data_IF_570005925785
#
_entry.id   IF_570005925785
#
_cell.length_a   1.000
_cell.length_b   1.000
_cell.length_c   1.000
_cell.angle_alpha   90.00
_cell.angle_beta   90.00
_cell.angle_gamma   90.00
#
_symmetry.space_group_name_H-M   'P 1'
#
loop_
_entity.id
_entity.type
_entity.pdbx_description
1 polymer ?
#
# COMPACT_ATOMS: atom_id res chain seq x y z
N UNK A 1 16.55 40.34 -11.02
CA UNK A 1 16.17 39.12 -11.51
C UNK A 1 14.86 38.47 -11.24
N UNK A 2 14.14 37.78 -11.74
CA UNK A 2 12.88 38.02 -11.79
C UNK A 2 13.00 36.60 -10.60
N UNK A 3 12.22 36.84 -9.40
CA UNK A 3 12.29 35.76 -8.21
C UNK A 3 11.48 34.40 -8.41
N UNK A 4 12.54 33.84 -8.29
CA UNK A 4 12.29 32.32 -8.18
C UNK A 4 11.39 31.04 -7.38
N UNK A 5 10.97 32.34 -6.25
CA UNK A 5 9.75 31.56 -5.61
C UNK A 5 8.52 31.17 -6.50
N UNK A 6 8.27 29.96 -6.48
CA UNK A 6 7.20 29.58 -6.80
C UNK A 6 5.91 30.01 -6.91
N UNK A 7 5.75 30.48 -5.78
CA UNK A 7 4.13 31.17 -5.64
C UNK A 7 4.47 32.72 -6.49
N UNK A 8 5.12 33.47 -6.05
CA UNK A 8 5.23 34.66 -7.18
C UNK A 8 5.07 34.05 -8.86
N UNK A 9 5.63 33.13 -9.06
CA UNK A 9 5.65 32.87 -10.32
C UNK A 9 4.39 31.27 -10.84
N UNK A 10 3.33 31.57 -9.84
CA UNK A 10 2.53 30.62 -9.67
C UNK A 10 1.89 29.89 -10.80
N UNK A 11 1.82 30.64 -12.17
CA UNK A 11 1.29 30.41 -13.70
C UNK A 11 2.33 29.91 -13.71
N UNK A 12 3.39 30.48 -13.75
CA UNK A 12 4.55 29.43 -14.89
C UNK A 12 4.81 28.63 -14.24
N UNK A 13 4.79 28.23 -12.92
CA UNK A 13 4.83 26.86 -12.19
C UNK A 13 4.57 25.55 -12.88
N UNK A 14 2.83 25.93 -12.83
CA UNK A 14 1.68 25.28 -13.13
C UNK A 14 1.48 24.65 -14.82
N UNK A 15 1.72 25.64 -15.40
CA UNK A 15 1.88 25.48 -16.84
C UNK A 15 3.13 24.75 -17.39
N UNK A 16 4.35 25.18 -16.58
CA UNK A 16 5.92 24.21 -16.83
C UNK A 16 5.17 22.70 -15.97
N UNK A 17 4.66 22.43 -15.53
CA UNK A 17 4.14 21.27 -14.71
C UNK A 17 3.50 20.37 -15.50
N UNK A 18 2.51 20.84 -15.93
CA UNK A 18 1.59 20.29 -16.97
C UNK A 18 1.56 20.32 -18.06
N UNK A 19 2.35 20.79 -19.06
CA UNK A 19 2.95 20.42 -20.17
C UNK A 19 4.22 19.67 -19.93
N UNK A 20 5.23 19.67 -19.08
CA UNK A 20 5.94 18.64 -18.83
C UNK A 20 5.07 16.76 -18.75
N UNK A 21 4.13 16.98 -17.94
CA UNK A 21 3.44 15.77 -17.84
C UNK A 21 3.03 15.32 -18.81
N UNK A 22 2.36 16.27 -19.41
CA UNK A 22 0.99 16.05 -20.83
C UNK A 22 2.48 15.33 -21.92
N UNK A 23 3.82 15.54 -22.24
CA UNK A 23 4.85 14.96 -22.77
C UNK A 23 5.62 13.93 -22.66
N UNK A 24 5.65 13.76 -20.96
CA UNK A 24 6.47 12.42 -20.33
C UNK A 24 5.57 11.64 -19.27
N UNK A 25 4.73 12.18 -18.52
CA UNK A 25 3.58 11.79 -17.71
C UNK A 25 3.70 10.01 -18.38
N UNK A 26 3.44 9.54 -17.58
CA UNK A 26 3.30 7.73 -17.59
C UNK A 26 1.98 7.27 -17.63
N UNK A 27 1.54 6.21 -18.42
CA UNK A 27 0.31 5.55 -18.21
C UNK A 27 -0.10 4.96 -17.26
N UNK A 28 -1.12 4.54 -16.54
CA UNK A 28 -0.83 4.24 -15.66
C UNK A 28 -3.04 3.28 -15.81
N UNK A 29 -3.04 2.01 -15.35
CA UNK A 29 -4.71 1.81 -15.92
C UNK A 29 -5.55 2.59 -15.06
N UNK A 30 -5.44 3.02 -13.48
CA UNK A 30 -6.00 4.20 -12.54
C UNK A 30 -5.67 5.63 -13.28
N UNK A 31 -4.99 6.06 -13.89
CA UNK A 31 -4.88 7.70 -14.65
C UNK A 31 -5.57 7.55 -15.98
N UNK A 32 -6.02 6.32 -16.58
CA UNK A 32 -6.93 6.30 -17.83
C UNK A 32 -8.87 6.41 -17.34
N UNK A 33 -8.50 5.75 -16.33
CA UNK A 33 -10.39 6.17 -16.18
C UNK A 33 -10.64 6.82 -15.02
N UNK A 34 -12.12 7.70 -15.21
CA UNK A 34 -12.51 8.06 -14.29
C UNK A 34 -13.26 8.03 -12.93
N UNK A 35 -13.34 6.39 -12.91
CA UNK A 35 -14.28 5.79 -12.61
C UNK A 35 -13.71 6.14 -10.92
N UNK A 36 -14.52 6.84 -9.82
CA UNK A 36 -13.66 6.54 -8.80
C UNK A 36 -13.48 5.91 -7.78
N UNK A 37 -14.60 4.40 -8.02
CA UNK A 37 -14.00 3.21 -7.10
C UNK A 37 -12.72 2.49 -8.03
N UNK A 38 -12.66 2.80 -9.04
CA UNK A 38 -11.39 2.01 -9.44
C UNK A 38 -10.16 2.83 -9.08
N UNK A 39 -10.34 4.22 -9.10
CA UNK A 39 -9.34 5.26 -8.73
C UNK A 39 -8.97 5.29 -6.64
N UNK A 40 -10.33 4.74 -6.03
CA UNK A 40 -10.03 4.03 -4.69
C UNK A 40 -9.16 3.29 -4.73
N UNK A 41 -9.46 2.34 -5.41
CA UNK A 41 -8.80 0.70 -4.94
C UNK A 41 -7.25 0.88 -5.39
N UNK A 42 -7.24 1.65 -6.75
CA UNK A 42 -5.66 1.93 -6.44
C UNK A 42 -4.74 3.01 -5.63
N UNK A 43 -5.39 4.02 -5.08
CA UNK A 43 -5.13 5.02 -4.58
C UNK A 43 -4.66 4.05 -2.55
N UNK A 44 -5.34 3.02 -2.39
CA UNK A 44 -5.35 2.49 -1.24
C UNK A 44 -3.97 1.42 -1.85
N UNK A 45 -4.60 0.54 -2.93
CA UNK A 45 -3.11 -0.60 -3.09
C UNK A 45 -2.04 0.30 -3.11
N UNK A 46 -1.64 1.58 -3.39
CA UNK A 46 -0.05 2.03 -3.45
C UNK A 46 0.24 2.47 -2.43
N UNK A 47 -0.47 2.50 -1.21
CA UNK A 47 -0.24 3.29 0.13
C UNK A 47 1.02 2.25 0.54
N UNK A 48 1.95 2.28 0.98
CA UNK A 48 3.11 1.64 1.19
C UNK A 48 3.42 0.53 0.43
N UNK A 49 2.60 0.43 -1.15
CA UNK A 49 3.08 -0.68 -2.15
C UNK A 49 3.79 0.47 -3.37
N UNK A 50 4.83 -0.52 -3.75
CA UNK A 50 5.45 -0.01 -5.32
C UNK A 50 4.78 -0.07 -6.16
N UNK A 51 4.53 0.74 -6.95
CA UNK A 51 3.55 0.73 -8.09
C UNK A 51 4.24 -0.75 -8.96
N UNK A 52 4.87 -1.01 -9.38
CA UNK A 52 5.89 -2.44 -9.79
C UNK A 52 5.10 -3.32 -9.08
N UNK A 53 5.04 -3.70 -7.85
CA UNK A 53 3.79 -4.60 -6.66
C UNK A 53 2.68 -4.82 -7.51
N UNK A 54 2.18 -3.17 -7.70
CA UNK A 54 0.73 -3.41 -8.09
C UNK A 54 -0.06 -3.43 -9.40
N UNK A 55 1.30 -3.41 -10.02
CA UNK A 55 0.77 -3.97 -11.77
C UNK A 55 0.98 -5.23 -11.80
N UNK A 56 1.94 -5.51 -11.21
CA UNK A 56 2.58 -7.05 -11.33
C UNK A 56 3.56 -7.60 -12.76
N UNK A 57 3.83 -8.79 -12.81
CA UNK A 57 4.15 -8.66 -13.99
C UNK A 57 2.46 -9.54 -15.40
N UNK A 58 3.15 -9.26 -16.29
CA UNK A 58 1.95 -10.51 -17.49
C UNK A 58 2.60 -11.41 -17.89
N UNK A 59 3.40 -11.96 -16.64
CA UNK A 59 4.27 -13.85 -17.12
C UNK A 59 3.12 -14.46 -17.08
N UNK A 60 2.30 -14.70 -16.05
CA UNK A 60 1.32 -15.62 -16.07
C UNK A 60 -0.31 -15.47 -17.23
N UNK A 61 -0.43 -14.15 -17.23
CA UNK A 61 -1.16 -13.46 -18.52
C UNK A 61 -2.92 -13.52 -17.28
N UNK A 62 -2.45 -13.00 -16.27
CA UNK A 62 -3.58 -12.73 -15.25
C UNK A 62 -3.33 -11.26 -14.90
N UNK A 63 -2.69 -11.14 -15.21
CA UNK A 63 -2.28 -8.75 -14.40
C UNK A 63 -1.69 -8.97 -13.55
N UNK A 64 -1.57 -7.68 -13.02
CA UNK A 64 -1.14 -7.61 -11.53
C UNK A 64 -2.23 -7.25 -10.71
N UNK A 65 -2.04 -7.15 -9.24
CA UNK A 65 -3.02 -7.30 -8.47
C UNK A 65 -3.99 -6.08 -8.67
N UNK A 66 -4.19 -4.90 -9.15
CA UNK A 66 -4.60 -4.05 -9.58
C UNK A 66 -5.71 -4.59 -10.46
N UNK A 67 -5.57 -5.32 -11.87
CA UNK A 67 -6.38 -5.89 -12.97
C UNK A 67 -7.03 -6.94 -12.01
N UNK A 68 -6.00 -7.78 -11.42
CA UNK A 68 -7.05 -8.94 -10.94
C UNK A 68 -8.13 -8.75 -9.81
N UNK A 69 -7.98 -7.34 -9.00
CA UNK A 69 -8.77 -7.43 -8.07
C UNK A 69 -10.02 -6.62 -8.59
N UNK A 70 -9.78 -5.89 -9.71
CA UNK A 70 -10.81 -5.18 -10.45
C UNK A 70 -11.63 -5.83 -11.24
N UNK A 71 -11.17 -7.41 -11.44
CA UNK A 71 -12.17 -7.96 -12.21
C UNK A 71 -12.68 -8.69 -11.46
N UNK A 72 -12.49 -9.21 -10.05
CA UNK A 72 -13.07 -9.50 -8.99
C UNK A 72 -14.09 -8.75 -8.64
N UNK A 73 -13.94 -7.33 -7.97
CA UNK A 73 -14.96 -6.22 -7.56
C UNK A 73 -14.62 -4.97 -8.73
N UNK A 74 -15.50 -5.24 -9.78
CA UNK A 74 -15.42 -4.10 -10.53
C UNK A 74 -16.19 -3.09 -9.87
N UNK A 75 -17.04 -3.67 -8.59
CA UNK A 75 -18.05 -2.04 -8.23
C UNK A 75 -17.94 -2.24 -6.25
N UNK A 76 -18.30 -1.04 -5.72
CA UNK A 76 -18.80 -0.97 -4.79
C UNK A 76 -19.69 -1.92 -4.30
N UNK A 77 -20.75 -2.36 -4.70
CA UNK A 77 -21.28 -3.12 -4.44
C UNK A 77 -20.54 -4.87 -4.62
N UNK A 78 -20.51 -5.25 -5.44
CA UNK A 78 -19.72 -6.79 -5.56
C UNK A 78 -18.41 -6.75 -4.19
N UNK A 79 -18.10 -5.86 -4.68
CA UNK A 79 -17.48 -6.12 -2.63
C UNK A 79 -17.70 -5.90 -1.31
N UNK A 80 -18.94 -5.55 -1.60
CA UNK A 80 -19.72 -5.69 -0.75
C UNK A 80 -20.40 -7.09 -0.08
N UNK A 81 -20.67 -7.01 -1.02
CA UNK A 81 -21.40 -8.93 -1.14
C UNK A 81 -20.34 -10.03 -0.99
N UNK A 82 -19.21 -9.60 -0.83
CA UNK A 82 -18.15 -10.40 -0.94
C UNK A 82 -17.70 -10.91 1.20
N UNK A 83 -17.21 -12.03 0.92
CA UNK A 83 -17.04 -11.93 2.78
C UNK A 83 -15.65 -11.57 2.60
N UNK A 84 -15.56 -11.53 4.47
CA UNK A 84 -13.60 -10.73 4.22
C UNK A 84 -12.32 -11.64 3.44
N UNK A 85 -12.88 -13.35 4.33
CA UNK A 85 -11.77 -13.80 3.79
C UNK A 85 -11.53 -14.27 2.27
N UNK A 86 -12.70 -13.40 1.25
CA UNK A 86 -12.39 -13.31 -0.15
C UNK A 86 -11.08 -12.18 -0.30
N UNK A 87 -11.69 -11.12 0.02
CA UNK A 87 -11.18 -9.90 0.11
C UNK A 87 -9.40 -10.45 0.19
N UNK A 88 -9.35 -10.35 2.11
CA UNK A 88 -7.99 -11.32 2.22
C UNK A 88 -7.25 -11.71 1.46
N UNK A 89 -7.99 -12.75 0.65
CA UNK A 89 -7.28 -13.75 -0.48
C UNK A 89 -7.06 -12.86 -1.85
N UNK A 90 -8.10 -12.52 -1.98
CA UNK A 90 -7.73 -11.62 -3.11
C UNK A 90 -6.44 -10.01 -3.22
N UNK A 91 -6.13 -10.02 -2.03
CA UNK A 91 -5.59 -8.89 -1.15
C UNK A 91 -4.01 -9.45 -1.23
N UNK A 92 -3.98 -10.92 -1.32
CA UNK A 92 -2.92 -11.51 -0.93
C UNK A 92 -1.31 -10.89 -1.99
N UNK A 93 -0.69 -10.47 -1.40
CA UNK A 93 1.13 -10.35 -2.40
C UNK A 93 1.44 -8.50 -1.79
N UNK A 94 0.02 -7.80 -1.34
CA UNK A 94 -0.04 -6.73 -1.41
C UNK A 94 0.69 -6.27 0.25
N UNK A 95 0.27 -6.87 0.92
CA UNK A 95 0.62 -6.87 3.06
C UNK A 95 -0.27 -6.00 3.18
N UNK A 96 0.39 -5.03 4.48
CA UNK A 96 -1.09 -4.29 5.41
C UNK A 96 -2.54 -4.43 5.13
N UNK A 97 -2.82 -5.57 5.58
CA UNK A 97 -4.01 -6.14 5.22
C UNK A 97 -5.54 -5.16 5.60
N UNK A 98 -4.73 -4.43 6.94
CA UNK A 98 -6.05 -3.58 7.05
C UNK A 98 -6.24 -2.22 6.30
N UNK A 99 -5.57 -2.35 5.02
CA UNK A 99 -6.34 -1.67 3.95
C UNK A 99 -7.16 -2.22 3.30
N UNK A 100 -7.04 -3.62 2.73
CA UNK A 100 -8.67 -3.97 2.14
C UNK A 100 -9.77 -4.31 3.61
N UNK A 101 -9.68 -4.27 4.91
CA UNK A 101 -10.66 -4.33 5.55
C UNK A 101 -11.39 -3.01 5.64
N UNK A 102 -10.73 -1.57 5.57
CA UNK A 102 -10.58 -0.21 5.22
C UNK A 102 -12.01 -0.40 4.04
N UNK A 103 -10.88 -0.93 3.08
CA UNK A 103 -11.73 -0.74 1.40
C UNK A 103 -12.92 -1.38 1.55
N UNK A 104 -13.04 -2.62 2.18
CA UNK A 104 -14.59 -3.52 2.13
C UNK A 104 -15.42 -2.80 2.99
N UNK A 105 -14.94 -2.16 4.26
CA UNK A 105 -15.86 -1.21 4.90
C UNK A 105 -16.31 -0.28 3.79
N UNK A 106 -15.58 0.32 3.37
CA UNK A 106 -16.00 1.78 2.40
C UNK A 106 -17.02 0.68 1.70
N UNK A 107 -16.82 0.14 0.63
CA UNK A 107 -17.52 -0.18 -0.11
C UNK A 107 -19.13 -0.54 0.44
N UNK A 108 -19.13 -1.03 1.64
CA UNK A 108 -20.04 -1.88 2.43
C UNK A 108 -21.10 -0.13 2.50
N UNK A 109 -20.28 0.50 2.86
CA UNK A 109 -20.53 2.32 3.28
C UNK A 109 -21.09 2.90 1.99
N UNK A 110 -20.71 2.93 1.41
CA UNK A 110 -21.41 3.17 -0.22
C UNK A 110 -22.32 2.48 -0.48
N UNK A 111 -22.03 1.06 -0.11
CA UNK A 111 -23.64 0.18 -0.96
C UNK A 111 -24.94 0.81 0.00
N UNK A 112 -24.75 0.44 1.35
CA UNK A 112 -25.61 1.44 2.51
C UNK A 112 -25.63 2.44 2.45
N UNK A 113 -25.08 3.19 2.43
CA UNK A 113 -25.35 5.01 2.65
C UNK A 113 -25.28 5.66 1.44
N UNK A 114 -25.50 5.30 -0.29
CA UNK A 114 -24.95 5.82 -0.92
C UNK A 114 -25.55 5.03 -2.26
N UNK A 115 -26.49 3.58 -2.06
CA UNK A 115 -27.19 3.31 -2.72
C UNK A 115 -26.12 2.53 -4.01
N UNK A 116 -25.15 2.46 -3.19
CA UNK A 116 -24.18 1.55 -4.20
C UNK A 116 -23.55 2.82 -5.27
N UNK A 117 -24.39 4.01 -5.14
CA UNK A 117 -23.40 5.05 -6.08
C UNK A 117 -22.38 5.75 -5.25
N UNK A 118 -20.87 5.43 -5.88
CA UNK A 118 -19.89 6.67 -5.20
C UNK A 118 -20.24 7.71 -5.12
N UNK A 119 -19.69 8.11 -3.58
CA UNK A 119 -20.48 9.77 -3.27
C UNK A 119 -19.34 10.85 -4.14
N UNK A 120 -19.87 12.11 -4.40
CA UNK A 120 -18.86 12.72 -5.33
C UNK A 120 -18.30 14.21 -4.53
N UNK A 121 -19.09 14.41 -3.60
CA UNK A 121 -18.29 15.95 -2.52
C UNK A 121 -17.44 14.78 -1.90
N UNK A 122 -16.22 15.76 -2.18
CA UNK A 122 -14.75 15.54 -0.87
C UNK A 122 -15.80 15.24 0.48
N UNK A 123 -16.21 16.05 1.28
CA UNK A 123 -16.74 15.84 2.66
C UNK A 123 -16.99 14.25 2.67
N UNK A 124 -18.00 13.89 1.78
CA UNK A 124 -18.43 12.93 1.80
C UNK A 124 -17.83 11.55 1.41
N UNK A 125 -16.98 11.50 0.56
CA UNK A 125 -15.66 11.22 0.46
C UNK A 125 -15.07 10.43 1.12
N UNK A 126 -14.20 11.74 2.24
CA UNK A 126 -13.56 11.65 3.59
C UNK A 126 -14.23 11.18 4.38
N UNK A 127 -15.59 11.10 4.71
CA UNK A 127 -16.66 10.48 5.68
C UNK A 127 -16.88 9.16 5.67
N UNK A 128 -16.03 8.65 4.37
CA UNK A 128 -16.07 7.17 4.24
C UNK A 128 -15.18 6.19 5.12
N UNK A 129 -15.07 5.09 5.66
CA UNK A 129 -14.38 4.28 6.77
C UNK A 129 -13.43 4.39 6.08
N UNK A 130 -11.79 4.46 7.12
CA UNK A 130 -10.67 3.94 6.22
C UNK A 130 -9.97 5.08 5.37
N UNK A 131 -10.73 6.10 5.16
CA UNK A 131 -10.31 7.03 3.99
C UNK A 131 -9.94 8.72 4.41
N UNK A 132 -8.54 9.04 4.51
CA UNK A 132 -7.66 10.11 5.10
C UNK A 132 -8.01 11.46 4.13
N UNK A 133 -7.63 12.32 4.26
CA UNK A 133 -7.69 13.59 3.71
C UNK A 133 -6.62 13.65 2.39
N UNK A 134 -5.39 12.81 2.24
CA UNK A 134 -5.18 12.54 0.76
C UNK A 134 -5.77 11.83 0.16
N UNK A 135 -5.92 10.62 0.57
CA UNK A 135 -7.33 9.40 -0.35
C UNK A 135 -8.75 10.44 -0.71
N UNK A 136 -9.05 10.71 0.15
CA UNK A 136 -10.45 11.60 -0.45
C UNK A 136 -10.07 12.87 -1.61
N UNK A 137 -9.22 13.49 -1.08
CA UNK A 137 -8.54 14.46 -2.49
C UNK A 137 -7.77 14.19 -3.52
N UNK A 138 -7.44 12.89 -3.67
CA UNK A 138 -7.11 12.04 -4.39
C UNK A 138 -7.97 11.56 -5.53
N UNK A 139 -9.66 11.24 -4.88
CA UNK A 139 -10.48 10.17 -5.71
C UNK A 139 -11.38 11.88 -6.28
N UNK A 140 -11.45 12.62 -5.13
CA UNK A 140 -12.33 13.96 -5.90
C UNK A 140 -11.21 14.60 -6.91
N UNK A 141 -10.15 14.35 -6.82
CA UNK A 141 -9.21 15.20 -8.04
C UNK A 141 -9.28 14.64 -9.00
N UNK A 142 -8.86 13.39 -9.12
CA UNK A 142 -8.81 12.60 -10.11
C UNK A 142 -9.51 11.36 -11.09
N UNK A 143 -11.21 11.62 -10.32
CA UNK A 143 -12.27 11.00 -10.67
C UNK A 143 -13.07 12.44 -11.23
N UNK A 144 -13.05 13.59 -10.08
CA UNK A 144 -14.28 14.60 -10.89
C UNK A 144 -13.57 15.94 -11.25
N UNK A 145 -12.39 16.09 -11.44
CA UNK A 145 -11.60 17.23 -11.20
C UNK A 145 -11.69 18.34 -10.36
N UNK A 146 -12.25 17.87 -8.78
CA UNK A 146 -12.30 18.69 -8.09
C UNK A 146 -10.70 19.58 -7.87
N UNK A 147 -10.92 20.72 -7.01
CA UNK A 147 -9.79 20.95 -6.84
C UNK A 147 -9.13 21.47 -5.70
N UNK A 148 -9.11 20.17 -5.59
CA UNK A 148 -8.37 19.24 -4.40
C UNK A 148 -6.92 18.89 -3.99
N UNK A 149 -6.64 19.74 -3.05
CA UNK A 149 -5.14 19.42 -2.69
C UNK A 149 -4.66 18.00 -2.59
N UNK A 150 -3.55 17.80 -2.66
CA UNK A 150 -3.57 16.37 -2.10
C UNK A 150 -1.72 16.40 -1.96
N UNK A 151 -1.57 15.53 -0.48
CA UNK A 151 -0.47 15.92 0.34
C UNK A 151 0.11 14.18 0.41
N UNK A 152 0.93 13.57 0.05
CA UNK A 152 1.53 12.24 -0.02
C UNK A 152 3.14 12.48 0.90
N UNK A 153 3.70 11.25 0.58
CA UNK A 153 5.60 11.34 0.72
C UNK A 153 6.38 12.19 -0.29
N UNK A 154 5.86 11.88 -1.53
CA UNK A 154 6.50 12.15 -2.90
C UNK A 154 6.11 13.85 -2.85
N UNK A 155 4.72 14.11 -2.42
CA UNK A 155 5.00 15.69 -2.88
C UNK A 155 5.40 16.31 -1.80
N UNK A 156 4.85 15.89 -0.23
CA UNK A 156 5.53 16.74 0.61
C UNK A 156 7.20 16.70 0.93
N UNK A 157 8.10 16.18 -0.13
CA UNK A 157 9.80 15.87 -0.53
C UNK A 157 9.80 16.72 -1.73
N UNK A 158 8.62 16.84 -2.53
CA UNK A 158 8.99 18.20 -3.88
C UNK A 158 8.70 19.63 -3.05
N UNK A 159 7.96 19.57 -2.05
CA UNK A 159 7.57 20.64 -1.34
C UNK A 159 8.53 21.27 -0.48
N UNK A 160 8.68 20.27 0.31
CA UNK A 160 10.24 20.76 1.11
C UNK A 160 11.43 20.90 0.27
N UNK A 161 11.71 20.65 -1.04
CA UNK A 161 12.69 20.82 -1.16
C UNK A 161 12.42 22.39 -2.66
N UNK A 162 11.14 22.41 -3.06
CA UNK A 162 10.80 23.41 -4.00
C UNK A 162 10.84 25.06 -2.86
N UNK A 163 10.43 24.88 -1.93
CA UNK A 163 10.36 25.80 -1.52
C UNK A 163 11.72 25.96 0.04
N UNK A 164 12.73 25.33 -0.19
CA UNK A 164 14.25 24.75 1.00
C UNK A 164 13.57 24.94 1.87
N UNK A 165 12.21 23.75 2.13
CA UNK A 165 11.73 23.97 4.10
C UNK A 165 12.77 23.14 4.81
N UNK A 166 13.44 24.19 5.70
CA UNK A 166 14.51 23.40 7.08
C UNK A 166 13.47 23.43 8.12
N UNK A 167 12.00 22.91 8.14
CA UNK A 167 11.32 22.36 9.47
C UNK A 167 11.14 20.77 8.98
N UNK A 168 10.60 20.18 10.36
CA UNK A 168 9.88 18.85 9.68
C UNK A 168 8.75 18.82 9.41
N UNK A 169 8.76 17.69 8.09
CA UNK A 169 7.58 18.20 7.34
C UNK A 169 6.73 17.00 8.33
N UNK A 170 6.87 16.17 9.07
CA UNK A 170 5.99 15.16 10.30
C UNK A 170 5.73 15.96 11.60
N UNK A 171 5.76 16.78 11.48
CA UNK A 171 5.05 17.92 12.61
C UNK A 171 3.99 18.41 12.18
N UNK A 172 3.52 18.51 13.40
CA UNK A 172 2.07 19.22 12.79
C UNK A 172 2.00 20.77 12.22
N UNK A 173 3.02 21.70 12.39
CA UNK A 173 3.10 22.51 11.77
C UNK A 173 3.99 22.58 10.46
N UNK A 174 5.14 21.78 10.31
CA UNK A 174 5.27 21.54 9.00
C UNK A 174 4.78 20.75 8.04
N UNK A 175 3.84 19.81 8.76
CA UNK A 175 2.92 19.27 7.35
C UNK A 175 1.56 20.40 6.85
N UNK A 176 1.26 21.05 8.06
CA UNK A 176 0.24 22.03 7.82
C UNK A 176 0.93 22.89 6.42
N UNK A 177 1.94 23.32 6.95
CA UNK A 177 2.75 24.40 5.77
C UNK A 177 2.73 23.80 4.09
N UNK A 178 2.87 22.55 4.40
CA UNK A 178 3.15 21.29 2.97
C UNK A 178 1.33 21.73 1.99
N UNK A 179 0.72 21.21 3.55
CA UNK A 179 -0.48 21.64 3.11
C UNK A 179 -0.99 22.53 2.26
N UNK A 180 -1.09 23.79 3.27
CA UNK A 180 -1.00 25.52 2.54
C UNK A 180 -0.10 25.61 1.33
N UNK A 181 0.87 24.63 0.82
CA UNK A 181 1.70 25.39 -0.47
C UNK A 181 1.04 24.37 -1.49
N UNK A 182 0.51 23.41 -1.11
CA UNK A 182 -0.34 22.48 -2.30
C UNK A 182 -1.64 23.26 -2.40
N UNK A 183 -2.11 24.11 -1.36
CA UNK A 183 -3.56 24.56 -1.59
C UNK A 183 -3.14 25.62 -2.43
N UNK A 184 -2.50 26.60 -2.16
CA UNK A 184 -1.86 27.33 -3.05
C UNK A 184 -1.69 27.44 -4.05
N UNK A 185 -0.53 26.62 -4.56
CA UNK A 185 0.21 26.01 -6.00
C UNK A 185 -1.35 24.93 -6.98
N UNK A 186 -2.36 24.99 -6.37
CA UNK A 186 -3.62 24.11 -6.66
C UNK A 186 -4.08 25.14 -7.67
N UNK A 187 -4.04 24.76 -9.31
CA UNK A 187 -4.70 25.65 -10.25
C UNK A 187 -6.16 24.96 -10.73
N UNK A 188 -7.39 26.13 -10.26
CA UNK A 188 -8.36 26.05 -10.69
C UNK A 188 -9.13 24.98 -11.89
N UNK A 189 -8.10 25.43 -12.84
CA UNK A 189 -8.65 24.21 -14.00
C UNK A 189 -7.99 23.29 -13.73
N UNK A 190 -8.15 21.47 -14.08
CA UNK A 190 -7.56 20.30 -15.02
C UNK A 190 -5.90 20.03 -13.30
N UNK A 191 -6.74 20.61 -12.25
CA UNK A 191 -6.36 19.62 -10.67
C UNK A 191 -5.99 18.36 -10.88
N UNK A 192 -6.23 17.64 -11.48
CA UNK A 192 -6.03 16.45 -11.64
C UNK A 192 -4.83 15.81 -12.72
N UNK A 193 -4.46 16.82 -13.34
CA UNK A 193 -3.37 16.81 -13.78
C UNK A 193 -2.19 17.56 -13.35
N UNK A 194 -2.39 18.57 -12.53
CA UNK A 194 -1.15 19.17 -11.88
C UNK A 194 -1.00 18.00 -10.14
N UNK A 195 -1.82 17.60 -9.82
CA UNK A 195 -1.71 16.77 -8.81
C UNK A 195 -0.90 15.06 -9.38
N UNK A 196 -1.35 14.88 -10.43
CA UNK A 196 -0.37 13.11 -11.48
C UNK A 196 0.65 13.96 -11.45
N UNK A 197 0.89 15.03 -11.98
CA UNK A 197 2.13 16.04 -12.20
C UNK A 197 3.30 15.52 -11.21
N UNK A 198 2.95 16.32 -10.04
CA UNK A 198 3.56 16.76 -8.90
C UNK A 198 4.00 15.07 -8.22
N UNK A 199 3.00 13.89 -8.19
CA UNK A 199 3.16 12.56 -8.17
C UNK A 199 4.18 12.11 -8.82
N UNK A 200 4.10 12.12 -10.26
CA UNK A 200 5.31 11.84 -11.13
C UNK A 200 6.61 12.46 -11.10
N UNK A 201 6.70 13.85 -10.99
CA UNK A 201 8.15 14.49 -10.13
C UNK A 201 8.67 14.02 -9.11
N UNK A 202 7.62 13.97 -8.29
CA UNK A 202 8.62 13.12 -7.17
C UNK A 202 8.73 11.27 -7.19
N UNK A 203 8.28 10.99 -8.24
CA UNK A 203 9.22 9.13 -8.15
C UNK A 203 9.93 9.38 -9.50
N UNK A 204 10.41 10.57 -10.08
CA UNK A 204 11.26 10.33 -11.41
C UNK A 204 12.12 11.50 -11.10
N UNK A 205 12.40 12.57 -11.30
CA UNK A 205 13.27 13.53 -10.67
C UNK A 205 13.68 13.82 -9.53
N UNK A 206 12.53 14.26 -8.71
CA UNK A 206 13.14 14.99 -7.04
C UNK A 206 12.67 12.84 -6.08
N UNK A 207 13.76 12.46 -6.83
CA UNK A 207 13.62 11.68 -6.51
C UNK A 207 14.31 11.00 -4.74
N UNK A 208 13.97 9.92 -3.55
CA UNK A 208 14.42 10.52 -2.31
C UNK A 208 15.72 10.28 -2.24
N UNK A 209 16.59 9.45 -3.15
CA UNK A 209 18.17 9.62 -2.71
C UNK A 209 18.77 9.76 -3.71
N UNK A 210 18.62 9.93 -4.70
CA UNK A 210 19.08 10.44 -6.39
C UNK A 210 18.35 11.59 -7.22
N UNK A 211 17.77 12.49 -6.43
CA UNK A 211 17.47 13.59 -6.99
C UNK A 211 17.95 14.05 -8.59
N UNK A 212 17.64 14.51 -9.93
CA UNK A 212 17.82 14.57 -11.13
C UNK A 212 17.61 16.40 -11.31
N UNK A 213 18.14 16.93 -10.72
CA UNK A 213 17.55 18.49 -10.54
C UNK A 213 18.01 18.88 -11.65
N UNK A 214 19.60 18.72 -12.56
CA UNK A 214 20.01 19.04 -13.86
C UNK A 214 18.75 18.68 -14.79
N UNK A 215 17.90 17.76 -15.07
CA UNK A 215 16.74 17.39 -16.08
C UNK A 215 15.29 17.59 -15.28
N UNK A 216 15.60 18.37 -14.14
CA UNK A 216 14.05 18.52 -13.24
C UNK A 216 13.27 19.68 -14.17
N UNK A 217 11.86 19.35 -14.66
CA UNK A 217 11.14 20.36 -15.60
C UNK A 217 10.88 21.66 -14.90
N UNK A 218 11.16 21.93 -13.70
CA UNK A 218 10.38 22.86 -12.93
C UNK A 218 11.84 23.24 -12.18
N UNK A 219 13.33 23.18 -12.22
CA UNK A 219 14.31 23.56 -11.74
C UNK A 219 14.25 24.78 -11.52
N UNK A 220 14.14 25.78 -12.67
CA UNK A 220 13.97 26.85 -12.11
C UNK A 220 13.53 27.90 -11.41
N UNK A 221 12.03 26.98 -10.60
CA UNK A 221 11.75 27.13 -9.88
C UNK A 221 11.90 26.96 -7.97
N UNK A 222 12.41 25.91 -8.05
CA UNK A 222 13.33 25.36 -7.27
C UNK A 222 14.11 26.18 -6.36
N UNK A 223 14.27 26.58 -4.91
CA UNK A 223 14.93 27.03 -4.27
C UNK A 223 16.17 26.43 -3.10
N UNK A 224 15.54 25.46 -3.63
CA UNK A 224 16.69 24.07 -2.46
C UNK A 224 18.41 24.02 -2.79
N UNK A 225 18.89 24.39 -1.65
CA UNK A 225 20.46 24.26 -2.03
C UNK A 225 20.91 22.98 -1.77
N UNK A 226 20.53 21.91 -1.19
CA UNK A 226 21.18 20.62 -0.77
C UNK A 226 19.56 19.76 -0.74
N UNK A 227 19.51 19.27 -1.97
CA UNK A 227 18.13 18.30 -1.75
C UNK A 227 18.41 16.91 -1.23
N UNK A 228 19.78 16.55 -1.05
CA UNK A 228 19.90 15.10 -0.05
C UNK A 228 19.83 15.71 1.34
N UNK A 229 19.43 16.58 1.96
CA UNK A 229 19.48 17.50 3.27
C UNK A 229 17.80 16.93 3.79
N UNK A 230 16.96 17.57 2.23
CA UNK A 230 15.20 17.53 2.68
C UNK A 230 14.57 16.14 2.17
N UNK A 231 13.27 15.98 2.59
CA UNK A 231 12.90 16.70 3.70
C UNK A 231 13.16 16.37 5.31
N UNK A 232 13.56 17.50 6.07
CA UNK A 232 13.50 16.79 7.15
C UNK A 232 12.88 15.88 7.91
N UNK A 233 13.04 15.32 8.47
CA UNK A 233 11.84 14.03 9.80
C UNK A 233 12.81 13.66 10.67
N UNK A 234 11.54 12.76 11.52
CA UNK A 234 12.68 12.35 12.76
C UNK A 234 13.31 11.12 12.14
N UNK A 235 14.40 10.80 13.05
CA UNK A 235 15.05 9.65 13.00
C UNK A 235 14.53 7.86 12.50
N UNK A 236 14.52 7.35 11.74
CA UNK A 236 14.18 6.06 11.63
C UNK A 236 13.91 5.05 12.64
N UNK A 237 12.95 4.83 13.43
CA UNK A 237 12.77 3.94 14.06
C UNK A 237 13.41 2.38 14.13
N UNK A 238 14.39 2.05 15.19
CA UNK A 238 15.65 1.10 14.47
C UNK A 238 15.12 0.29 14.51
N UNK A 239 15.43 -0.93 13.57
CA UNK A 239 14.61 -2.31 13.45
C UNK A 239 15.05 -3.13 14.29
N UNK A 240 14.08 -4.03 14.97
CA UNK A 240 14.60 -4.82 15.82
C UNK A 240 14.45 -6.04 15.33
N UNK A 241 15.50 -6.89 15.49
CA UNK A 241 15.40 -8.24 15.27
C UNK A 241 15.06 -9.55 16.09
N UNK A 242 13.76 -10.08 15.39
CA UNK A 242 13.16 -11.16 16.68
C UNK A 242 13.14 -12.32 15.91
N UNK A 243 13.15 -13.20 16.66
CA UNK A 243 12.98 -14.50 16.15
C UNK A 243 11.50 -15.55 16.28
N UNK A 244 10.62 -16.18 15.67
CA UNK A 244 9.37 -17.00 15.64
C UNK A 244 9.52 -18.30 15.37
N UNK A 245 9.07 -19.40 16.30
CA UNK A 245 9.19 -20.48 16.04
C UNK A 245 7.79 -21.35 15.53
N UNK A 246 7.97 -22.28 14.63
CA UNK A 246 6.29 -22.67 14.27
C UNK A 246 6.55 -24.01 13.47
N UNK A 247 5.39 -24.48 13.62
CA UNK A 247 5.26 -26.73 13.33
C UNK A 247 4.40 -26.50 12.22
N UNK A 248 5.30 -27.58 11.50
CA UNK A 248 4.94 -27.62 9.91
C UNK A 248 4.57 -29.39 10.15
N UNK A 249 3.43 -29.43 10.43
CA UNK A 249 2.81 -31.44 10.62
C UNK A 249 1.90 -31.66 9.25
N UNK A 250 1.92 -32.63 8.62
CA UNK A 250 1.56 -33.23 7.87
C UNK A 250 0.80 -34.44 8.01
N UNK A 251 -0.60 -34.71 7.89
CA UNK A 251 -1.37 -35.61 8.34
C UNK A 251 -1.60 -37.25 6.98
N UNK A 252 -1.77 -38.27 7.37
CA UNK A 252 -1.71 -39.83 6.34
C UNK A 252 -2.64 -38.85 5.12
N UNK A 253 -3.25 -38.20 4.88
CA UNK A 253 -4.19 -37.80 4.15
C UNK A 253 -3.75 -36.62 3.08
N UNK A 254 -2.27 -36.50 3.39
CA UNK A 254 -1.61 -34.77 3.23
C UNK A 254 -2.29 -33.37 3.88
N UNK A 255 -3.29 -33.86 4.68
CA UNK A 255 -3.32 -32.27 5.16
C UNK A 255 -2.62 -31.58 5.80
N UNK A 256 -2.55 -30.68 6.12
CA UNK A 256 -1.47 -29.42 6.68
C UNK A 256 -2.22 -29.19 7.83
N UNK A 257 -1.78 -28.91 8.97
CA UNK A 257 -1.97 -27.99 10.08
C UNK A 257 -1.78 -26.42 10.15
N UNK A 258 -3.02 -25.46 10.22
CA UNK A 258 -2.79 -24.09 9.79
C UNK A 258 -3.30 -23.45 11.49
N UNK A 259 -3.13 -22.42 11.48
CA UNK A 259 -3.85 -21.67 12.51
C UNK A 259 -4.19 -20.38 11.90
N UNK A 260 -5.15 -20.04 12.44
CA UNK A 260 -6.30 -18.96 12.28
C UNK A 260 -5.86 -17.63 12.90
N UNK A 261 -5.62 -16.49 12.72
CA UNK A 261 -4.96 -15.57 13.73
C UNK A 261 -6.22 -15.27 14.09
N UNK A 262 -5.77 -14.81 15.49
CA UNK A 262 -7.18 -14.50 16.61
C UNK A 262 -7.31 -12.96 16.10
N UNK A 263 -8.71 -12.43 16.61
CA UNK A 263 -9.41 -11.11 15.95
C UNK A 263 -8.39 -10.29 17.37
N UNK A 264 -8.14 -8.79 16.63
CA UNK A 264 -7.30 -8.30 17.62
C UNK A 264 -5.78 -7.85 17.20
N UNK A 265 -5.46 -9.26 16.69
CA UNK A 265 -3.94 -9.78 16.31
C UNK A 265 -3.44 -8.76 15.05
N UNK A 266 -2.14 -8.66 15.19
CA UNK A 266 -1.79 -8.24 13.52
C UNK A 266 -1.85 -9.77 12.77
N UNK A 267 -2.37 -9.31 11.82
CA UNK A 267 -3.03 -10.44 10.30
C UNK A 267 -3.90 -11.35 10.81
N UNK A 268 -4.70 -10.81 11.80
CA UNK A 268 -6.13 -11.12 12.29
C UNK A 268 -7.18 -11.94 10.73
N UNK A 269 -7.71 -12.79 11.19
CA UNK A 269 -9.09 -13.43 10.06
C UNK A 269 -7.75 -14.53 8.94
N UNK A 270 -6.24 -14.13 9.31
CA UNK A 270 -5.36 -15.30 8.10
C UNK A 270 -4.91 -16.10 8.74
N UNK A 271 -4.94 -17.51 8.10
CA UNK A 271 -3.92 -18.38 8.29
C UNK A 271 -2.58 -18.44 8.52
N UNK A 272 -2.18 -19.41 8.91
CA UNK A 272 -0.59 -19.14 8.82
C UNK A 272 -0.22 -20.39 9.79
N UNK A 273 1.30 -20.71 9.38
CA UNK A 273 2.07 -22.26 9.82
C UNK A 273 1.63 -21.83 11.26
N UNK A 274 1.25 -22.93 12.44
CA UNK A 274 1.11 -22.93 13.48
C UNK A 274 2.05 -22.31 14.86
N UNK A 275 2.06 -21.32 15.22
CA UNK A 275 3.40 -20.89 16.18
C UNK A 275 3.37 -21.37 17.48
N UNK A 276 4.73 -21.87 17.67
CA UNK A 276 5.09 -22.35 19.31
C UNK A 276 5.87 -21.37 19.63
N UNK A 277 6.24 -21.73 21.46
CA UNK A 277 7.22 -21.45 22.53
C UNK A 277 8.32 -22.14 21.53
N UNK A 278 9.77 -21.49 22.32
CA UNK A 278 10.94 -22.27 21.53
C UNK A 278 10.61 -23.71 22.32
N UNK A 279 10.60 -23.28 23.73
CA UNK A 279 10.86 -25.07 24.79
C UNK A 279 9.74 -25.97 23.75
N UNK A 280 9.02 -25.99 23.07
CA UNK A 280 7.50 -26.81 22.09
C UNK A 280 8.70 -27.25 20.53
N UNK A 281 9.67 -26.87 20.61
CA UNK A 281 10.41 -27.01 19.22
C UNK A 281 11.69 -27.71 19.64
N UNK A 282 12.15 -27.51 20.76
CA UNK A 282 13.95 -28.27 21.14
C UNK A 282 14.60 -29.54 20.77
N UNK A 283 13.48 -30.43 20.48
CA UNK A 283 13.48 -31.77 20.00
C UNK A 283 12.71 -32.22 18.79
N UNK A 284 12.61 -30.97 17.89
CA UNK A 284 12.01 -31.23 16.98
C UNK A 284 13.04 -31.21 15.43
N UNK A 285 12.92 -31.53 14.72
CA UNK A 285 14.17 -31.51 13.35
C UNK A 285 13.63 -30.30 13.03
N UNK A 286 14.83 -28.90 12.60
CA UNK A 286 14.29 -28.02 11.54
C UNK A 286 14.63 -28.45 10.03
N UNK A 287 13.25 -28.05 10.13
CA UNK A 287 12.85 -28.37 8.50
C UNK A 287 13.04 -26.89 7.56
N UNK A 288 12.79 -25.76 8.16
CA UNK A 288 12.70 -24.45 6.99
C UNK A 288 13.66 -23.79 8.02
N UNK A 289 14.42 -22.64 7.74
CA UNK A 289 14.57 -21.30 7.76
C UNK A 289 14.66 -20.44 7.17
N UNK A 290 13.62 -19.07 7.44
CA UNK A 290 13.21 -18.21 6.53
C UNK A 290 13.38 -17.05 7.24
N UNK A 291 13.50 -15.60 6.36
CA UNK A 291 13.43 -14.16 7.12
C UNK A 291 12.81 -13.55 6.35
N UNK A 292 11.55 -12.60 7.29
CA UNK A 292 10.80 -11.20 6.36
C UNK A 292 11.30 -10.21 7.46
N UNK A 293 10.69 -9.22 6.78
CA UNK A 293 10.53 -7.79 7.33
C UNK A 293 9.42 -7.35 7.63
N UNK A 294 8.43 -6.93 8.65
CA UNK A 294 7.22 -6.49 8.87
C UNK A 294 7.39 -5.62 10.13
N UNK A 295 6.81 -3.74 9.72
CA UNK A 295 7.10 -2.77 9.78
C UNK A 295 8.69 -2.89 10.41
N UNK A 296 8.90 -2.66 12.05
CA UNK A 296 10.16 -2.38 12.46
C UNK A 296 11.00 -3.79 12.25
N UNK A 297 10.42 -4.95 12.81
CA UNK A 297 10.70 -5.97 12.81
C UNK A 297 10.97 -6.87 11.66
N UNK A 298 12.80 -7.05 11.96
CA UNK A 298 13.23 -8.26 11.00
C UNK A 298 13.12 -9.74 11.61
N UNK A 299 12.16 -10.28 11.50
CA UNK A 299 11.69 -12.03 11.58
C UNK A 299 12.55 -12.75 11.49
N UNK A 300 13.44 -13.44 12.23
CA UNK A 300 13.57 -14.98 11.56
C UNK A 300 12.90 -15.95 12.07
N UNK A 301 12.04 -16.65 10.91
CA UNK A 301 11.35 -17.43 11.19
C UNK A 301 11.63 -18.98 11.01
N UNK A 302 11.64 -19.83 11.97
CA UNK A 302 12.27 -21.16 11.77
C UNK A 302 10.72 -22.46 12.43
N UNK A 303 10.79 -23.32 11.18
CA UNK A 303 10.17 -24.17 11.38
C UNK A 303 10.62 -25.91 11.29
N UNK A 304 9.96 -26.50 12.28
CA UNK A 304 10.05 -27.30 12.81
C UNK A 304 9.30 -28.51 12.15
N UNK A 305 9.70 -29.89 12.25
CA UNK A 305 8.59 -30.91 11.54
C UNK A 305 8.01 -31.43 12.56
N UNK A 306 7.09 -31.90 12.64
CA UNK A 306 6.12 -32.46 13.60
C UNK A 306 5.65 -33.67 13.24
N UNK A 307 5.53 -35.07 13.85
CA UNK A 307 4.89 -36.45 13.58
C UNK A 307 3.02 -35.54 13.81
N UNK A 308 2.12 -35.72 12.97
CA UNK A 308 0.82 -35.59 13.27
C UNK A 308 0.73 -36.09 14.63
N UNK A 309 0.71 -37.85 14.77
CA UNK A 309 0.40 -38.41 15.88
C UNK A 309 0.90 -37.58 17.73
N UNK A 310 1.96 -37.06 16.98
CA UNK A 310 2.68 -36.11 18.02
C UNK A 310 2.31 -34.65 18.09
N UNK A 311 1.79 -34.12 17.70
CA UNK A 311 0.80 -32.70 17.26
C UNK A 311 -0.15 -32.39 17.81
N UNK A 312 -0.14 -31.79 19.08
CA UNK A 312 -1.28 -30.88 19.67
C UNK A 312 -2.00 -29.73 18.63
N UNK A 313 -2.82 -30.12 18.91
CA UNK A 313 -3.76 -29.20 17.94
C UNK A 313 -4.42 -28.38 18.76
N UNK A 314 -4.16 -26.98 18.68
CA UNK A 314 -4.75 -26.04 19.55
C UNK A 314 -5.77 -25.17 19.18
N UNK A 315 -6.59 -24.23 20.12
CA UNK A 315 -7.80 -23.71 19.46
C UNK A 315 -7.34 -23.18 18.33
N UNK A 316 -8.04 -22.81 17.70
CA UNK A 316 -8.21 -21.66 16.27
C UNK A 316 -7.24 -22.28 15.65
N UNK A 317 -6.90 -23.66 15.29
CA UNK A 317 -6.06 -24.34 14.54
C UNK A 317 -6.63 -25.74 14.12
N UNK A 318 -7.04 -25.65 12.47
CA UNK A 318 -7.56 -26.71 11.79
C UNK A 318 -6.61 -27.73 10.79
N UNK A 319 -6.89 -28.58 10.56
CA UNK A 319 -6.16 -29.54 8.85
C UNK A 319 -7.27 -29.36 7.89
N UNK A 320 -6.22 -28.94 6.72
CA UNK A 320 -7.12 -28.69 5.52
C UNK A 320 -5.97 -29.45 4.62
N UNK A 321 -6.68 -29.42 3.93
CA UNK A 321 -6.37 -30.31 2.06
C UNK A 321 -5.52 -29.20 1.57
N UNK A 322 -4.66 -29.83 0.87
CA UNK A 322 -3.66 -28.99 -0.03
C UNK A 322 -4.26 -27.90 -0.88
N UNK A 323 -5.75 -28.53 -1.50
CA UNK A 323 -6.42 -27.95 -2.56
C UNK A 323 -7.05 -27.03 -1.53
N UNK A 324 -7.62 -26.79 -0.28
CA UNK A 324 -7.73 -25.99 0.35
C UNK A 324 -7.19 -24.30 0.81
N UNK A 325 -5.91 -24.92 0.80
CA UNK A 325 -4.70 -23.73 0.93
C UNK A 325 -4.76 -23.17 -0.05
N UNK A 326 -4.57 -23.34 -1.06
CA UNK A 326 -5.16 -22.05 -1.95
C UNK A 326 -6.03 -20.70 -2.04
N UNK A 327 -7.45 -21.59 -1.26
CA UNK A 327 -8.53 -20.62 -1.19
C UNK A 327 -8.29 -20.06 0.12
N UNK A 328 -7.17 -20.33 0.74
CA UNK A 328 -7.10 -19.56 2.13
C UNK A 328 -6.53 -18.42 2.22
N UNK A 329 -6.66 -17.03 2.66
CA UNK A 329 -6.32 -15.99 2.68
C UNK A 329 -4.37 -16.31 3.98
N UNK A 330 -3.28 -15.76 3.58
CA UNK A 330 -2.21 -16.31 3.90
C UNK A 330 -1.26 -14.97 3.47
N UNK A 331 -0.75 -14.60 4.60
CA UNK A 331 0.48 -13.57 4.78
C UNK A 331 1.73 -14.74 3.94
N UNK A 332 2.52 -13.42 2.71
CA UNK A 332 3.18 -13.99 1.83
C UNK A 332 4.09 -14.81 2.61
N UNK A 333 4.79 -14.65 3.67
CA UNK A 333 6.04 -15.17 4.20
C UNK A 333 5.42 -16.65 4.93
N UNK A 334 4.33 -16.61 5.27
CA UNK A 334 3.74 -18.17 5.52
C UNK A 334 3.41 -18.97 3.97
N UNK A 335 3.21 -18.16 3.14
CA UNK A 335 2.76 -18.88 1.65
C UNK A 335 4.10 -19.07 1.55
N UNK A 336 5.11 -18.53 0.92
CA UNK A 336 6.08 -19.15 0.58
C UNK A 336 7.14 -20.32 1.32
N UNK A 337 6.95 -20.44 3.08
CA UNK A 337 7.39 -21.05 3.53
C UNK A 337 6.43 -22.94 3.50
N UNK A 338 5.28 -22.72 3.16
CA UNK A 338 4.47 -23.59 3.39
C UNK A 338 5.00 -24.31 2.21
N UNK A 339 4.53 -23.12 0.55
CA UNK A 339 4.78 -24.01 -0.71
C UNK A 339 6.62 -24.33 -0.60
N UNK A 340 7.63 -24.28 -0.08
CA UNK A 340 8.66 -24.87 -0.38
C UNK A 340 8.45 -26.17 0.83
N UNK A 341 7.52 -26.25 1.77
CA UNK A 341 8.02 -27.49 2.44
C UNK A 341 6.77 -28.42 2.11
N UNK A 342 6.06 -28.04 1.35
CA UNK A 342 5.35 -29.40 0.51
C UNK A 342 6.42 -29.72 -0.38
N UNK A 343 7.02 -28.86 -1.19
CA UNK A 343 7.71 -29.10 -2.46
C UNK A 343 8.66 -30.21 -2.10
N UNK A 344 9.23 -30.14 -0.71
CA UNK A 344 10.50 -30.92 -0.75
C UNK A 344 9.66 -32.21 -0.03
N UNK A 345 8.22 -32.80 -0.46
CA UNK A 345 7.86 -33.85 0.65
C UNK A 345 7.14 -34.99 -0.75
N UNK A 346 7.46 -33.97 -2.11
CA UNK A 346 7.42 -35.13 -3.04
C UNK A 346 8.98 -35.41 -3.39
#
# INVERSE_FOLDING_TARGET
MPSKHPLANKRAFQNTLAKWFGKEGKNYPWRETKDPWAILVSEIMLQQTQIATVLGSNEDGKGGHYTRFMALYPTPRAMAEATEQEILKAWEGLGYYRRARNLHAAAKAITRDHHGRFPEKFEQIRALPGIGPYTAGAVASFAYNEPQAIVDANIARVFSRLFDFQQRVDTTAGNKQIWQWAQELLPDKNPRIHNSALMELGQTYCSNKSPDCVHCPVSQFCQCQDPSSLPQKKSAIKTTRISEFALFSQDAHGRVLLQLQKQGERREGMWHIPRRDHQETLDLALSLKTSYAITRYHVTLRIYASHPDQTSVHEHEAWHSVDQLEQLPMPSPDRRALDSLLADTI
#
